data_IF_755828408105
#
_entry.id   IF_755828408105
#
_cell.length_a   1.000
_cell.length_b   1.000
_cell.length_c   1.000
_cell.angle_alpha   90.00
_cell.angle_beta   90.00
_cell.angle_gamma   90.00
#
_symmetry.space_group_name_H-M   'P 1'
#
loop_
_entity.id
_entity.type
_entity.pdbx_description
1 polymer ?
#
# COMPACT_ATOMS: atom_id res chain seq x y z
N UNK A 1 65.99 -43.02 -7.54
CA UNK A 1 64.69 -43.33 -6.56
C UNK A 1 63.73 -42.33 -6.82
N UNK A 2 62.94 -42.04 -7.17
CA UNK A 2 62.04 -40.40 -7.29
C UNK A 2 60.73 -40.73 -6.74
N UNK A 3 60.96 -40.22 -5.44
CA UNK A 3 59.35 -39.73 -4.14
C UNK A 3 58.38 -39.18 -5.05
N UNK A 4 57.54 -39.37 -5.19
CA UNK A 4 56.01 -38.57 -5.77
C UNK A 4 55.87 -38.52 -5.00
N UNK A 5 55.65 -36.51 -4.47
CA UNK A 5 54.53 -36.37 -3.67
C UNK A 5 53.22 -36.24 -4.64
N UNK A 6 51.86 -36.84 -3.81
CA UNK A 6 51.15 -36.86 -4.44
C UNK A 6 50.30 -36.15 -3.18
N UNK A 7 50.17 -34.48 -3.80
CA UNK A 7 49.49 -33.17 -3.20
C UNK A 7 47.87 -33.77 -3.05
N UNK A 8 46.94 -33.82 -2.29
CA UNK A 8 45.23 -34.05 -2.10
C UNK A 8 44.79 -32.69 -2.38
N UNK A 9 44.53 -31.78 -2.84
CA UNK A 9 43.92 -31.30 -2.52
C UNK A 9 42.67 -30.85 -1.96
N UNK A 10 42.39 -30.56 -0.90
CA UNK A 10 40.59 -31.14 -0.49
C UNK A 10 40.28 -29.15 -0.80
N UNK A 11 39.51 -29.70 -2.05
CA UNK A 11 38.65 -28.62 -1.98
C UNK A 11 37.31 -28.96 -1.31
N UNK A 12 37.57 -27.75 -0.01
CA UNK A 12 36.22 -27.86 0.46
C UNK A 12 35.18 -26.28 -0.14
N UNK A 13 34.18 -27.28 -0.37
CA UNK A 13 33.46 -26.36 -1.22
C UNK A 13 32.78 -25.79 -0.10
N UNK A 14 33.11 -24.96 0.29
CA UNK A 14 31.92 -23.84 1.16
C UNK A 14 31.16 -23.51 0.94
N UNK A 15 29.59 -24.19 0.75
CA UNK A 15 28.13 -24.23 0.56
C UNK A 15 28.12 -22.63 1.62
N UNK A 16 28.62 -21.64 1.22
CA UNK A 16 27.53 -20.26 2.21
C UNK A 16 26.16 -20.46 1.94
N UNK A 17 25.57 -20.99 2.88
CA UNK A 17 23.79 -21.04 3.14
C UNK A 17 23.91 -19.75 3.52
N UNK A 18 23.71 -18.55 3.01
CA UNK A 18 23.25 -17.25 3.40
C UNK A 18 21.76 -17.06 4.16
N UNK A 19 22.13 -17.29 5.26
CA UNK A 19 20.77 -17.06 6.01
C UNK A 19 19.78 -16.31 5.89
N UNK A 20 20.50 -14.85 5.64
CA UNK A 20 19.39 -14.10 5.18
C UNK A 20 18.54 -14.08 4.13
N UNK A 21 19.01 -14.85 2.60
CA UNK A 21 18.10 -15.11 1.97
C UNK A 21 16.97 -16.11 1.98
N UNK A 22 17.25 -17.05 3.51
CA UNK A 22 16.21 -18.22 3.64
C UNK A 22 15.07 -17.53 4.18
N UNK A 23 15.21 -16.42 5.44
CA UNK A 23 14.54 -15.59 5.57
C UNK A 23 13.57 -14.42 4.70
N UNK A 24 14.29 -14.62 3.66
CA UNK A 24 13.45 -13.12 2.61
C UNK A 24 12.89 -13.98 2.05
N UNK A 25 13.09 -15.24 1.49
CA UNK A 25 12.08 -15.89 0.64
C UNK A 25 11.27 -16.66 1.74
N UNK A 26 11.07 -16.81 2.68
CA UNK A 26 10.00 -17.26 3.74
C UNK A 26 9.33 -16.71 3.95
N UNK A 27 9.46 -15.01 4.31
CA UNK A 27 8.66 -13.95 4.10
C UNK A 27 7.98 -13.65 3.05
N UNK A 28 8.37 -13.64 1.59
CA UNK A 28 7.69 -13.11 -0.13
C UNK A 28 7.00 -14.51 0.21
N UNK A 29 7.00 -15.60 0.09
CA UNK A 29 6.35 -16.63 -0.02
C UNK A 29 5.06 -16.78 1.36
N UNK A 30 4.52 -16.14 2.09
CA UNK A 30 4.12 -15.55 3.10
C UNK A 30 3.06 -14.51 2.78
N UNK A 31 3.83 -13.30 2.58
CA UNK A 31 2.92 -12.47 1.30
C UNK A 31 2.12 -12.69 0.53
N UNK A 32 2.97 -14.05 -0.32
CA UNK A 32 2.16 -14.42 -1.45
C UNK A 32 1.26 -15.35 -1.47
N UNK A 33 1.52 -16.09 -0.52
CA UNK A 33 0.16 -16.99 0.25
C UNK A 33 -0.82 -15.67 0.71
N UNK A 34 -0.95 -14.39 1.95
CA UNK A 34 -1.78 -13.89 1.99
C UNK A 34 -2.32 -12.67 0.69
N UNK A 35 -1.60 -12.79 -0.13
CA UNK A 35 -2.36 -11.71 -1.00
C UNK A 35 -3.40 -12.91 -2.33
N UNK A 36 -2.68 -14.10 -2.63
CA UNK A 36 -3.33 -14.77 -3.60
C UNK A 36 -4.59 -15.33 -2.80
N UNK A 37 -4.68 -15.37 -1.24
CA UNK A 37 -6.04 -16.04 -0.35
C UNK A 37 -6.86 -14.50 -0.99
N UNK A 38 -6.06 -13.24 -0.76
CA UNK A 38 -7.15 -12.17 -0.09
C UNK A 38 -7.81 -12.19 -1.69
N UNK A 39 -7.05 -11.78 -2.77
CA UNK A 39 -7.77 -11.31 -4.41
C UNK A 39 -8.06 -13.01 -4.65
N UNK A 40 -8.42 -13.85 -4.25
CA UNK A 40 -9.38 -14.72 -4.56
C UNK A 40 -10.54 -14.97 -4.18
N UNK A 41 -10.98 -14.15 -2.76
CA UNK A 41 -12.10 -13.73 -1.97
C UNK A 41 -12.54 -12.75 -1.91
N UNK A 42 -11.90 -11.62 -2.53
CA UNK A 42 -12.29 -10.19 -2.83
C UNK A 42 -12.40 -9.80 -4.40
N UNK A 43 -13.32 -8.92 -4.24
CA UNK A 43 -12.84 -8.14 -5.79
C UNK A 43 -12.55 -6.87 -5.86
N UNK A 44 -11.16 -6.39 -6.59
CA UNK A 44 -11.10 -4.87 -6.65
C UNK A 44 -12.38 -3.79 -6.17
N UNK A 45 -13.03 -3.75 -7.25
CA UNK A 45 -14.08 -2.78 -7.13
C UNK A 45 -14.95 -2.78 -5.84
N UNK A 46 -14.09 -2.40 -4.42
CA UNK A 46 -14.86 -2.20 -3.07
C UNK A 46 -14.60 -0.44 -3.23
N UNK A 47 -15.12 -0.21 -1.73
CA UNK A 47 -15.18 1.31 -1.41
C UNK A 47 -13.84 1.71 -1.23
N UNK A 48 -13.33 2.86 -0.90
CA UNK A 48 -12.03 3.38 -0.60
C UNK A 48 -12.00 3.62 1.08
N UNK A 49 -12.96 2.78 1.72
CA UNK A 49 -12.48 3.08 3.56
C UNK A 49 -11.95 2.40 3.83
N UNK A 50 -11.44 2.58 5.15
CA UNK A 50 -9.74 1.94 5.32
C UNK A 50 -9.73 1.09 5.53
N UNK A 51 -10.47 0.04 5.94
CA UNK A 51 -10.46 -1.64 5.67
C UNK A 51 -9.88 -2.23 4.66
N UNK A 52 -10.11 -1.81 3.14
CA UNK A 52 -9.79 -2.16 1.90
C UNK A 52 -8.71 -1.08 1.19
N UNK A 53 -8.78 0.31 1.44
CA UNK A 53 -7.69 1.40 1.27
C UNK A 53 -6.38 0.44 2.19
N UNK A 54 -6.01 0.03 3.18
CA UNK A 54 -4.99 -0.14 4.25
C UNK A 54 -4.16 -1.79 3.20
N UNK A 55 -5.60 -2.53 2.88
CA UNK A 55 -5.13 -3.95 1.77
C UNK A 55 -4.08 -3.09 0.55
N UNK A 56 -4.85 -2.27 -0.21
CA UNK A 56 -4.26 -1.55 -1.12
C UNK A 56 -2.74 -0.92 -0.89
N UNK A 57 -2.72 -0.45 0.26
CA UNK A 57 -1.37 0.58 0.80
C UNK A 57 -0.12 -0.73 0.99
N UNK A 58 -0.90 -1.95 1.69
CA UNK A 58 -0.27 -2.76 1.46
C UNK A 58 0.51 -3.57 0.10
N UNK A 59 -0.12 -3.81 -0.30
CA UNK A 59 -0.22 -4.24 -1.79
C UNK A 59 0.39 -3.43 -2.68
N UNK A 60 0.77 -2.36 -2.68
CA UNK A 60 1.62 -1.15 -3.36
C UNK A 60 3.08 -1.80 -2.73
N UNK A 61 3.33 -1.32 -1.40
CA UNK A 61 4.20 -2.17 -0.77
C UNK A 61 4.81 -3.56 -1.38
N UNK A 62 4.24 -4.51 -1.49
CA UNK A 62 4.31 -6.11 -2.10
C UNK A 62 5.09 -5.57 -3.72
N UNK A 63 4.10 -4.66 -4.53
CA UNK A 63 4.54 -4.38 -5.61
C UNK A 63 5.99 -3.81 -5.53
N UNK A 64 6.46 -2.40 -4.85
CA UNK A 64 8.01 -2.11 -4.81
C UNK A 64 8.42 -2.93 -4.71
N UNK A 65 8.45 -4.22 -3.46
CA UNK A 65 9.18 -5.18 -3.45
C UNK A 65 9.94 -6.14 -4.14
N UNK A 66 8.60 -6.37 -5.27
CA UNK A 66 8.36 -7.91 -5.89
C UNK A 66 8.32 -7.48 -7.34
N UNK A 67 8.06 -6.28 -7.95
CA UNK A 67 7.92 -6.05 -8.83
C UNK A 67 6.82 -6.56 -10.04
N UNK A 68 5.83 -7.36 -9.41
CA UNK A 68 4.73 -7.98 -9.33
C UNK A 68 3.96 -7.42 -10.10
N UNK A 69 3.63 -6.96 -11.60
CA UNK A 69 2.85 -6.61 -12.11
C UNK A 69 1.36 -6.93 -11.75
N UNK A 70 0.65 -8.22 -11.57
CA UNK A 70 -0.52 -8.80 -11.41
C UNK A 70 -0.92 -7.58 -9.89
N UNK A 71 -0.17 -7.69 -9.01
CA UNK A 71 -0.60 -7.17 -7.97
C UNK A 71 -0.44 -5.28 -8.15
N UNK A 72 0.42 -4.64 -8.70
CA UNK A 72 -0.11 -3.10 -9.18
C UNK A 72 -1.43 -3.26 -9.97
N UNK A 73 -1.70 -4.39 -11.10
CA UNK A 73 -2.98 -4.29 -12.01
C UNK A 73 -4.31 -4.45 -10.83
N UNK A 74 -3.87 -5.09 -9.55
CA UNK A 74 -5.16 -5.10 -9.11
C UNK A 74 -5.17 -3.96 -8.19
N UNK A 75 -4.55 -3.49 -7.70
CA UNK A 75 -4.14 -2.36 -6.67
C UNK A 75 -4.67 -0.75 -8.16
N UNK A 76 -4.31 -1.13 -9.26
CA UNK A 76 -5.26 0.09 -10.01
C UNK A 76 -6.53 0.11 -10.41
N UNK A 77 -6.68 -1.04 -10.36
CA UNK A 77 -8.32 -1.30 -10.86
C UNK A 77 -9.04 -0.93 -9.30
N UNK A 78 -9.22 -0.99 -8.29
CA UNK A 78 -9.53 -0.19 -7.30
C UNK A 78 -9.73 1.18 -7.30
N UNK A 79 -8.09 1.67 -7.41
CA UNK A 79 -8.33 3.17 -7.62
C UNK A 79 -9.33 4.03 -8.69
N UNK A 80 -9.02 3.16 -10.03
CA UNK A 80 -9.68 3.63 -11.08
C UNK A 80 -11.63 3.56 -10.68
N UNK A 81 -11.85 2.51 -9.97
CA UNK A 81 -13.18 2.36 -9.77
C UNK A 81 -13.47 3.30 -8.82
N UNK A 82 -12.76 3.80 -7.93
CA UNK A 82 -12.89 4.88 -6.94
C UNK A 82 -12.65 6.37 -7.14
N UNK A 83 -12.03 6.10 -8.64
CA UNK A 83 -11.91 7.62 -9.21
C UNK A 83 -10.99 8.31 -8.84
N UNK A 84 -9.96 7.45 -8.04
CA UNK A 84 -8.66 7.70 -6.87
C UNK A 84 -9.32 9.29 -5.52
N UNK A 85 -10.89 9.00 -5.00
CA UNK A 85 -11.62 9.53 -4.54
C UNK A 85 -11.40 8.69 -3.11
N UNK A 86 -12.11 9.33 -2.25
CA UNK A 86 -12.05 8.58 -0.45
C UNK A 86 -13.76 8.80 -0.74
N UNK A 87 -14.20 9.45 0.89
CA UNK A 87 -15.50 10.18 0.74
C UNK A 87 -16.15 11.16 -0.37
N UNK A 88 -17.52 10.68 -1.22
CA UNK A 88 -17.82 11.63 -2.01
C UNK A 88 -18.22 12.70 -2.09
N UNK A 89 -18.65 13.60 -1.10
CA UNK A 89 -19.41 14.66 -1.31
C UNK A 89 -18.20 15.73 -1.51
N UNK A 90 -18.87 16.54 -2.42
CA UNK A 90 -18.16 18.01 -2.96
C UNK A 90 -18.23 19.21 -2.70
N UNK A 91 -19.55 19.02 -1.43
CA UNK A 91 -20.40 20.64 -1.29
C UNK A 91 -18.97 20.74 0.22
N UNK A 92 -18.31 21.44 -0.17
CA UNK A 92 -17.28 22.12 1.15
C UNK A 92 -17.88 22.29 2.62
N UNK A 93 -19.31 22.88 2.44
CA UNK A 93 -20.01 23.60 3.93
C UNK A 93 -20.54 22.38 4.41
N UNK A 94 -20.55 20.99 3.81
CA UNK A 94 -20.79 19.62 4.36
C UNK A 94 -19.85 18.96 5.35
N UNK A 95 -18.79 19.12 4.66
CA UNK A 95 -17.47 18.24 5.30
C UNK A 95 -17.28 18.16 6.66
N UNK A 96 -17.82 17.02 7.27
CA UNK A 96 -17.62 17.19 8.29
C UNK A 96 -16.19 16.17 9.02
N UNK A 97 -16.06 16.35 10.21
CA UNK A 97 -14.71 15.24 10.87
C UNK A 97 -16.22 14.67 11.52
N UNK A 98 -15.96 13.54 11.23
CA UNK A 98 -17.23 12.70 12.41
C UNK A 98 -16.86 11.20 11.66
N UNK A 99 -17.19 10.32 12.95
CA UNK A 99 -16.78 9.02 12.82
C UNK A 99 -18.23 8.30 11.77
N UNK A 100 -17.84 6.78 10.57
CA UNK A 100 -18.79 6.15 9.68
C UNK A 100 -18.41 6.65 8.60
N UNK A 101 -19.87 5.53 8.13
CA UNK A 101 -19.35 5.90 6.26
C UNK A 101 -20.12 6.95 5.27
N UNK A 102 -20.74 8.29 6.14
CA UNK A 102 -21.54 8.88 5.10
C UNK A 102 -20.73 9.82 4.53
N UNK A 103 -21.26 10.24 3.09
CA UNK A 103 -20.44 10.97 2.05
C UNK A 103 -19.93 11.95 2.65
N UNK A 104 -20.13 12.77 3.40
CA UNK A 104 -20.36 14.10 4.22
C UNK A 104 -18.51 14.08 5.13
N UNK A 105 -18.59 12.67 5.28
CA UNK A 105 -17.25 12.69 6.52
C UNK A 105 -15.95 12.73 5.78
N UNK A 106 -15.81 13.67 4.85
CA UNK A 106 -14.56 14.13 3.76
C UNK A 106 -13.46 13.97 4.78
N UNK A 107 -13.68 15.11 5.90
CA UNK A 107 -12.01 14.81 7.05
C UNK A 107 -12.02 14.13 7.47
N UNK A 108 -12.74 12.82 7.69
CA UNK A 108 -12.53 11.69 8.69
C UNK A 108 -10.98 10.85 7.81
N UNK A 109 -10.23 10.69 8.98
CA UNK A 109 -8.84 10.01 8.59
C UNK A 109 -9.34 8.88 7.53
N UNK A 110 -10.30 7.82 8.07
CA UNK A 110 -11.04 6.60 7.60
C UNK A 110 -10.98 6.41 5.99
N UNK A 111 -11.69 7.94 5.56
CA UNK A 111 -11.65 8.28 4.25
C UNK A 111 -10.45 8.76 3.07
N UNK A 112 -9.42 8.68 4.00
CA UNK A 112 -8.24 9.60 3.99
C UNK A 112 -6.84 8.74 3.26
N UNK A 113 -6.76 7.84 3.98
CA UNK A 113 -6.07 6.34 3.82
C UNK A 113 -5.88 6.13 2.63
N UNK A 114 -7.00 5.91 1.79
CA UNK A 114 -6.36 5.62 0.24
C UNK A 114 -6.03 6.72 -0.60
N UNK A 115 -5.76 7.79 -0.09
CA UNK A 115 -4.53 8.72 -0.36
C UNK A 115 -3.26 8.62 -0.49
N UNK A 116 -2.86 7.49 0.38
CA UNK A 116 -1.50 7.18 0.44
C UNK A 116 -1.56 5.71 -1.14
N UNK A 117 -2.09 5.06 -1.01
CA UNK A 117 -2.16 4.01 -2.18
C UNK A 117 -1.99 5.29 -3.68
N UNK A 118 -3.16 6.31 -4.06
CA UNK A 118 -3.11 6.81 -5.33
C UNK A 118 -1.87 8.50 -5.04
N UNK A 119 -1.04 8.46 -4.12
CA UNK A 119 0.19 9.05 -4.22
C UNK A 119 1.09 8.32 -4.75
N UNK A 120 1.12 6.97 -4.02
CA UNK A 120 1.88 6.03 -4.83
C UNK A 120 1.67 5.62 -6.61
N UNK A 121 0.57 5.28 -6.49
CA UNK A 121 0.22 5.74 -8.14
C UNK A 121 0.32 6.51 -8.74
N UNK A 122 0.45 7.43 -8.51
CA UNK A 122 1.36 9.23 -8.65
C UNK A 122 2.30 9.25 -9.43
N UNK A 123 2.97 8.44 -8.29
CA UNK A 123 4.39 8.47 -8.15
C UNK A 123 5.01 7.73 -9.24
N UNK A 124 4.56 6.35 -9.72
CA UNK A 124 4.87 5.55 -10.74
C UNK A 124 4.52 5.86 -12.07
N UNK A 125 3.29 6.99 -12.09
CA UNK A 125 2.79 6.94 -13.41
C UNK A 125 2.22 8.25 -13.41
N UNK A 126 2.86 9.23 -13.40
CA UNK A 126 2.01 10.52 -13.22
C UNK A 126 1.16 11.34 -14.19
N UNK A 127 -0.54 11.36 -13.44
CA UNK A 127 -1.57 11.93 -13.71
C UNK A 127 -2.20 12.65 -12.97
N UNK A 128 -2.37 13.86 -12.72
CA UNK A 128 -2.78 14.81 -12.05
C UNK A 128 -4.33 14.37 -11.35
N UNK A 129 -5.14 13.49 -12.15
CA UNK A 129 -6.37 13.11 -11.57
C UNK A 129 -6.51 12.16 -10.54
N UNK A 130 -5.24 11.36 -10.32
CA UNK A 130 -4.70 10.25 -8.90
C UNK A 130 -4.54 11.55 -7.74
N UNK A 131 -4.57 12.63 -7.95
CA UNK A 131 -3.95 13.58 -6.61
C UNK A 131 -5.18 14.45 -6.77
N UNK A 132 -5.95 14.51 -7.12
CA UNK A 132 -6.46 15.82 -7.33
C UNK A 132 -7.52 15.90 -6.05
N UNK A 133 -7.88 14.79 -5.79
CA UNK A 133 -9.21 14.92 -4.49
C UNK A 133 -8.49 15.20 -3.25
N UNK A 134 -7.31 14.30 -3.18
CA UNK A 134 -6.30 14.42 -2.04
C UNK A 134 -5.73 15.76 -1.74
N UNK A 135 -5.24 16.54 -2.52
CA UNK A 135 -5.38 17.61 -2.92
C UNK A 135 -6.14 18.66 -2.21
N UNK A 136 -7.43 18.29 -2.76
CA UNK A 136 -8.82 19.51 -2.63
C UNK A 136 -8.67 19.08 -0.68
N UNK A 137 -8.79 17.84 -0.57
CA UNK A 137 -9.04 17.48 1.01
C UNK A 137 -8.11 18.20 1.84
N UNK A 138 -6.72 17.91 1.27
CA UNK A 138 -5.82 18.57 2.39
C UNK A 138 -5.67 20.26 2.67
N UNK A 139 -5.76 20.51 1.20
CA UNK A 139 -5.93 22.25 1.00
C UNK A 139 -6.73 23.11 1.96
N UNK A 140 -8.02 22.19 2.21
CA UNK A 140 -9.16 22.30 2.87
C UNK A 140 -8.52 22.36 4.45
N UNK A 141 -8.66 21.55 4.62
CA UNK A 141 -7.47 20.88 5.63
C UNK A 141 -6.95 22.18 6.32
N UNK A 142 -6.01 22.51 5.64
CA UNK A 142 -5.02 23.25 6.12
C UNK A 142 -5.53 24.89 5.97
N UNK A 143 -6.27 25.28 5.39
CA UNK A 143 -6.93 26.40 5.72
C UNK A 143 -8.34 26.72 6.26
N UNK A 144 -8.67 25.55 6.89
CA UNK A 144 -9.99 25.46 7.86
C UNK A 144 -9.36 24.95 8.94
N UNK A 145 -8.16 25.44 9.51
CA UNK A 145 -7.87 24.19 11.04
C UNK A 145 -8.91 24.26 12.32
N UNK A 146 -9.50 23.17 12.28
CA UNK A 146 -10.24 23.10 13.50
C UNK A 146 -9.48 23.25 15.09
N UNK A 147 -9.51 24.21 15.31
CA UNK A 147 -8.89 24.57 16.93
C UNK A 147 -9.27 23.61 18.17
N UNK A 148 -10.97 23.37 18.29
CA UNK A 148 -11.33 22.90 19.66
C UNK A 148 -11.43 21.64 18.88
N UNK A 149 -10.99 20.61 18.28
CA UNK A 149 -10.98 19.27 18.16
C UNK A 149 -9.97 17.59 18.94
N UNK A 150 -9.82 17.88 20.13
CA UNK A 150 -9.88 17.27 21.28
C UNK A 150 -10.93 16.01 21.72
N UNK A 151 -12.12 15.52 20.86
CA UNK A 151 -13.18 15.30 21.92
C UNK A 151 -12.51 13.90 22.57
N UNK A 152 -11.32 13.14 22.09
CA UNK A 152 -11.14 12.33 22.85
C UNK A 152 -9.63 12.19 23.82
N UNK A 153 -9.75 13.67 24.11
CA UNK A 153 -8.65 13.87 24.90
C UNK A 153 -9.10 14.73 26.24
N UNK A 154 -11.00 14.54 26.45
CA UNK A 154 -11.22 15.03 27.79
C UNK A 154 -11.87 13.37 28.76
#
# INVERSE_FOLDING_TARGET
MKKTSILFALATLMMSCNPSNSAKEEVLGIIDKVNTYWQANNKPETRPFWDNAAYHTGNMEVYFLTKNEEQLAYTKRWAEHNKYWGATNTNKEEWLYSYGERPEYVLFGDWQICFQTYADLYNLEPDTIKIARAREVMEYQMSTPQNDYWWWAD
#
